data_IF_258449067020
#
_entry.id   IF_258449067020
#
_cell.length_a   1.000
_cell.length_b   1.000
_cell.length_c   1.000
_cell.angle_alpha   90.00
_cell.angle_beta   90.00
_cell.angle_gamma   90.00
#
_symmetry.space_group_name_H-M   'P 1'
#
loop_
_entity.id
_entity.type
_entity.pdbx_description
1 polymer ?
#
# COMPACT_ATOMS: atom_id res chain seq x y z
N UNK A 1 5.15 -5.95 8.04
CA UNK A 1 4.50 -5.49 6.53
C UNK A 1 4.34 -6.72 5.60
N UNK A 2 5.10 -8.08 5.85
CA UNK A 2 4.86 -8.96 5.28
C UNK A 2 3.68 -10.10 5.35
N UNK A 3 3.18 -9.95 7.04
CA UNK A 3 2.03 -9.82 6.69
C UNK A 3 0.78 -9.54 6.18
N UNK A 4 0.91 -8.23 6.14
CA UNK A 4 0.20 -7.40 5.09
C UNK A 4 -0.12 -7.66 4.08
N UNK A 5 0.98 -7.49 3.38
CA UNK A 5 1.49 -8.06 2.21
C UNK A 5 0.76 -9.42 1.66
N UNK A 6 1.02 -10.41 2.43
CA UNK A 6 0.52 -11.40 2.55
C UNK A 6 -1.27 -11.65 2.76
N UNK A 7 -1.97 -10.85 3.62
CA UNK A 7 -3.48 -10.61 3.90
C UNK A 7 -4.02 -10.14 2.08
N UNK A 8 -3.29 -9.04 1.83
CA UNK A 8 -3.73 -8.22 0.52
C UNK A 8 -3.55 -9.18 -0.66
N UNK A 9 -2.52 -9.83 -1.12
CA UNK A 9 -2.44 -11.03 -2.28
C UNK A 9 -3.48 -12.29 -2.05
N UNK A 10 -3.68 -12.76 -0.49
CA UNK A 10 -4.93 -13.77 -0.57
C UNK A 10 -6.46 -12.98 -0.82
N UNK A 11 -6.61 -11.76 -0.48
CA UNK A 11 -7.74 -11.15 -0.80
C UNK A 11 -7.85 -11.11 -2.35
N UNK A 12 -6.60 -10.30 -2.78
CA UNK A 12 -6.89 -10.42 -4.51
C UNK A 12 -6.71 -11.77 -5.16
N UNK A 13 -6.34 -12.87 -4.48
CA UNK A 13 -6.63 -14.38 -5.00
C UNK A 13 -8.24 -14.36 -5.17
N UNK A 14 -8.83 -14.22 -3.70
CA UNK A 14 -10.27 -14.99 -3.71
C UNK A 14 -11.33 -14.08 -4.68
N UNK A 15 -10.65 -12.81 -5.01
CA UNK A 15 -11.75 -12.09 -5.64
C UNK A 15 -11.77 -12.39 -7.04
N UNK A 16 -10.28 -12.58 -7.58
CA UNK A 16 -10.09 -13.16 -9.14
C UNK A 16 -10.73 -14.66 -8.91
N UNK A 17 -11.39 -15.17 -7.95
CA UNK A 17 -12.31 -16.30 -8.31
C UNK A 17 -13.55 -16.30 -8.43
N UNK A 18 -14.15 -15.02 -8.21
CA UNK A 18 -15.31 -14.69 -8.71
C UNK A 18 -15.53 -14.06 -9.67
N UNK A 19 -16.65 -14.51 -10.12
CA UNK A 19 -17.27 -13.90 -11.77
C UNK A 19 -16.36 -12.91 -11.93
N UNK A 20 -16.91 -12.32 -13.27
CA UNK A 20 -16.31 -10.34 -13.49
C UNK A 20 -17.69 -9.64 -12.95
N UNK A 21 -18.91 -10.48 -13.49
CA UNK A 21 -20.19 -9.74 -13.34
C UNK A 21 -20.89 -9.69 -11.92
N UNK A 22 -20.28 -9.88 -10.95
CA UNK A 22 -20.54 -10.11 -9.27
C UNK A 22 -20.29 -8.53 -9.36
N UNK A 23 -21.30 -7.96 -8.65
CA UNK A 23 -21.29 -6.42 -8.26
C UNK A 23 -20.76 -6.38 -6.93
N UNK A 24 -20.35 -7.71 -6.11
CA UNK A 24 -19.56 -7.80 -4.47
C UNK A 24 -17.76 -7.68 -5.43
N UNK A 25 -17.57 -8.38 -6.75
CA UNK A 25 -15.80 -8.24 -6.80
C UNK A 25 -16.13 -6.83 -7.37
N UNK A 26 -16.67 -6.27 -7.88
CA UNK A 26 -16.39 -5.19 -8.54
C UNK A 26 -16.24 -3.87 -7.51
N UNK A 27 -17.70 -4.35 -6.42
CA UNK A 27 -16.74 -2.96 -5.63
C UNK A 27 -15.73 -3.49 -3.95
N UNK A 28 -15.76 -4.75 -4.18
CA UNK A 28 -14.39 -4.80 -3.41
C UNK A 28 -13.05 -4.67 -3.98
N UNK A 29 -13.25 -5.08 -4.85
CA UNK A 29 -12.15 -4.99 -6.05
C UNK A 29 -11.71 -3.29 -6.24
N UNK A 30 -12.91 -2.15 -5.60
CA UNK A 30 -12.63 -0.59 -6.14
C UNK A 30 -12.02 0.21 -4.65
N UNK A 31 -12.61 -0.29 -3.82
CA UNK A 31 -12.41 -0.46 -2.60
C UNK A 31 -10.87 -0.34 -1.91
N UNK A 32 -10.40 -1.80 -2.71
CA UNK A 32 -9.03 -2.59 -2.35
C UNK A 32 -8.41 -1.16 -3.08
N UNK A 33 -8.75 -0.86 -4.58
CA UNK A 33 -7.29 -0.08 -5.17
C UNK A 33 -7.61 1.06 -4.63
N UNK A 34 -9.21 1.88 -4.48
CA UNK A 34 -8.80 3.14 -3.62
C UNK A 34 -7.82 3.22 -2.46
N UNK A 35 -7.89 2.27 -1.19
CA UNK A 35 -7.17 1.97 -0.44
C UNK A 35 -5.79 2.13 -0.34
N UNK A 36 -5.48 1.25 -1.49
CA UNK A 36 -3.87 1.11 -2.22
C UNK A 36 -3.63 2.12 -2.53
N UNK A 37 -4.06 3.05 -3.43
CA UNK A 37 -3.86 3.89 -4.07
C UNK A 37 -3.79 4.94 -3.07
N UNK A 38 -4.70 5.19 -2.63
CA UNK A 38 -4.14 6.74 -1.34
C UNK A 38 -3.73 6.92 -0.04
N UNK A 39 -3.01 5.21 0.25
CA UNK A 39 -1.76 5.10 0.90
C UNK A 39 -0.95 5.50 0.34
N UNK A 40 -0.94 5.78 -1.03
CA UNK A 40 0.61 5.47 -2.26
C UNK A 40 1.26 4.67 -2.13
N UNK A 41 0.61 3.32 -2.27
CA UNK A 41 1.36 2.35 -2.17
C UNK A 41 1.43 1.48 -3.90
N UNK A 42 0.40 2.02 -4.41
CA UNK A 42 -0.01 1.60 -5.95
C UNK A 42 -0.27 3.27 -6.72
N UNK A 43 0.61 3.31 -8.06
CA UNK A 43 0.60 4.55 -8.61
C UNK A 43 -0.23 4.68 -9.58
N UNK A 44 -1.38 3.85 -9.97
CA UNK A 44 -2.71 3.68 -10.73
C UNK A 44 -3.66 2.73 -10.01
N UNK A 45 -4.65 3.05 -10.13
CA UNK A 45 -5.99 2.32 -9.72
C UNK A 45 -6.36 1.04 -11.33
N UNK A 46 -5.52 0.46 -11.90
CA UNK A 46 -6.25 0.11 -13.45
C UNK A 46 -5.99 -1.72 -13.38
N UNK A 47 -5.22 -1.87 -12.05
CA UNK A 47 -5.52 -3.57 -12.14
C UNK A 47 -4.98 -3.98 -11.02
N UNK A 48 -5.94 -5.58 -11.19
CA UNK A 48 -5.40 -5.82 -9.80
C UNK A 48 -4.47 -6.82 -9.61
N UNK A 49 -3.89 -7.07 -10.77
CA UNK A 49 -2.46 -7.69 -10.89
C UNK A 49 -1.10 -7.06 -10.47
N UNK A 50 -1.01 -5.54 -10.15
CA UNK A 50 0.01 -4.67 -8.77
C UNK A 50 -0.46 -4.54 -7.75
N UNK A 51 -1.54 -5.71 -7.44
CA UNK A 51 -1.62 -6.44 -6.10
C UNK A 51 -1.18 -7.37 -5.58
N UNK A 52 -0.91 -8.10 -6.83
CA UNK A 52 -0.13 -9.84 -6.51
C UNK A 52 1.51 -9.03 -6.22
N UNK A 53 2.08 -8.75 -7.00
CA UNK A 53 3.14 -8.32 -6.94
C UNK A 53 3.87 -7.24 -5.81
N UNK A 54 2.85 -7.04 -4.80
CA UNK A 54 2.84 -6.16 -3.63
C UNK A 54 4.46 -6.40 -2.79
N UNK A 55 5.31 -5.77 -2.67
CA UNK A 55 6.42 -6.46 -1.95
C UNK A 55 6.21 -4.97 -0.43
N UNK A 56 6.92 -5.67 0.56
CA UNK A 56 6.89 -5.03 1.53
C UNK A 56 7.62 -3.33 1.73
N UNK A 57 8.89 -3.73 0.66
CA UNK A 57 9.31 -2.47 0.48
C UNK A 57 8.41 -0.96 0.13
N UNK A 58 7.32 -1.44 -0.63
CA UNK A 58 6.55 -0.70 -0.42
C UNK A 58 5.44 0.16 0.42
N UNK A 59 5.20 -0.82 1.36
CA UNK A 59 4.72 0.16 2.39
C UNK A 59 6.10 0.35 3.60
N UNK A 60 7.34 0.31 3.76
CA UNK A 60 7.98 0.75 4.42
C UNK A 60 8.91 1.97 3.83
N UNK A 61 8.84 2.53 2.61
CA UNK A 61 9.02 3.63 1.66
C UNK A 61 7.78 4.70 2.22
N UNK A 62 6.48 4.33 2.58
CA UNK A 62 5.16 5.44 2.95
C UNK A 62 5.18 5.89 4.78
N UNK A 63 6.28 5.03 5.19
CA UNK A 63 6.60 5.72 6.76
C UNK A 63 6.50 7.01 6.68
N UNK A 64 6.21 7.84 7.38
CA UNK A 64 6.43 9.19 7.49
C UNK A 64 7.68 9.77 7.63
N UNK A 65 8.76 9.05 8.59
CA UNK A 65 10.14 8.93 9.16
C UNK A 65 10.97 8.73 7.06
N UNK A 66 10.34 8.12 6.74
CA UNK A 66 11.01 7.65 5.37
C UNK A 66 10.87 9.04 4.16
N UNK A 67 9.32 9.33 4.52
CA UNK A 67 8.52 10.77 3.53
C UNK A 67 9.64 11.83 4.03
N UNK A 68 10.09 12.08 5.24
CA UNK A 68 10.55 13.04 5.35
C UNK A 68 12.06 13.42 5.05
N UNK A 69 12.91 12.39 5.06
CA UNK A 69 14.18 11.92 4.37
C UNK A 69 14.10 11.89 2.67
N UNK A 70 13.41 11.53 1.99
CA UNK A 70 12.80 11.84 0.78
C UNK A 70 12.54 12.94 -0.08
N UNK A 71 11.59 13.43 1.02
CA UNK A 71 11.88 14.89 0.83
C UNK A 71 12.58 16.04 1.25
N UNK A 72 13.66 15.45 1.90
CA UNK A 72 15.33 16.33 2.03
C UNK A 72 14.30 17.10 3.10
N UNK A 73 13.79 16.70 4.46
CA UNK A 73 13.43 17.90 5.70
C UNK A 73 14.40 16.97 6.84
N UNK A 74 15.10 15.83 6.32
CA UNK A 74 16.10 15.32 7.62
C UNK A 74 17.22 14.76 6.55
N UNK A 75 18.26 14.77 7.03
CA UNK A 75 19.89 14.25 6.05
C UNK A 75 19.86 12.49 6.64
N UNK A 76 19.12 12.62 8.17
CA UNK A 76 18.94 10.57 8.73
C UNK A 76 18.04 9.98 9.27
N UNK A 77 17.35 8.68 8.97
CA UNK A 77 16.74 8.69 8.97
C UNK A 77 16.45 8.10 10.65
N UNK A 78 17.60 8.34 11.27
CA UNK A 78 17.32 8.47 12.94
C UNK A 78 17.12 9.77 13.87
N UNK A 79 17.52 10.62 12.46
CA UNK A 79 17.19 11.95 12.95
C UNK A 79 15.43 12.19 12.82
N UNK A 80 15.29 12.03 11.69
CA UNK A 80 13.51 12.21 11.35
C UNK A 80 12.90 11.65 12.08
N UNK A 81 13.19 10.45 12.91
CA UNK A 81 12.19 9.41 14.19
C UNK A 81 12.09 10.63 15.07
N UNK A 82 13.63 10.94 15.88
CA UNK A 82 13.42 11.55 16.58
C UNK A 82 12.71 13.28 17.21
N UNK A 83 12.75 13.86 15.47
CA UNK A 83 11.86 14.88 15.70
C UNK A 83 10.03 14.38 15.58
N UNK A 84 9.74 13.36 14.77
CA UNK A 84 8.70 12.95 15.15
C UNK A 84 8.35 12.56 16.68
N UNK A 85 9.37 12.15 17.54
CA UNK A 85 9.17 11.39 18.50
C UNK A 85 8.63 13.31 19.42
N UNK A 86 9.32 14.30 19.62
CA UNK A 86 9.15 15.03 20.16
C UNK A 86 8.23 16.36 20.25
N UNK A 87 7.46 15.83 18.88
CA UNK A 87 6.29 16.66 18.53
C UNK A 87 6.87 18.00 17.22
#
# INVERSE_FOLDING_TARGET
YNKLCGVITKLTSELRRLPEDDAFRVKMTELLLDKLYTMGIISKKGSLAQCEGLSASSFCRRRLAVVLVQLKFCEHLKQATSYIEQG
#
